data_IF_466442015778
#
_entry.id   IF_466442015778
#
_cell.length_a   1.000
_cell.length_b   1.000
_cell.length_c   1.000
_cell.angle_alpha   90.00
_cell.angle_beta   90.00
_cell.angle_gamma   90.00
#
_symmetry.space_group_name_H-M   'P 1'
#
loop_
_entity.id
_entity.type
_entity.pdbx_description
1 polymer ?
#
# COMPACT_ATOMS: atom_id res chain seq x y z
N UNK A 1 4.98 9.49 -11.02
CA UNK A 1 4.13 8.19 -10.09
C UNK A 1 2.90 8.61 -9.70
N UNK A 2 2.87 9.61 -8.87
CA UNK A 2 1.61 10.08 -8.54
C UNK A 2 0.51 10.43 -9.81
N UNK A 3 0.43 10.86 -10.81
CA UNK A 3 -0.36 10.88 -12.24
C UNK A 3 -0.60 9.56 -12.62
N UNK A 4 0.29 8.20 -12.43
CA UNK A 4 -0.24 7.02 -13.00
C UNK A 4 -1.16 6.10 -11.75
N UNK A 5 -1.07 6.69 -10.49
CA UNK A 5 -2.25 6.39 -8.74
C UNK A 5 -3.29 7.03 -9.82
N UNK A 6 -3.57 8.39 -9.80
CA UNK A 6 -4.99 8.97 -10.13
C UNK A 6 -5.29 8.44 -11.29
N UNK A 7 -4.59 8.07 -12.31
CA UNK A 7 -5.20 7.64 -13.64
C UNK A 7 -5.82 6.16 -13.02
N UNK A 8 -5.46 5.33 -12.69
CA UNK A 8 -5.73 3.88 -11.73
C UNK A 8 -6.94 3.80 -11.05
N UNK A 9 -6.98 5.17 -10.32
CA UNK A 9 -8.17 5.22 -9.62
C UNK A 9 -9.26 5.49 -10.39
N UNK A 10 -9.25 6.80 -11.21
CA UNK A 10 -9.68 7.11 -11.97
C UNK A 10 -10.24 5.94 -13.24
N UNK A 11 -9.37 5.66 -14.03
CA UNK A 11 -9.62 4.06 -14.65
C UNK A 11 -11.18 3.26 -14.06
N UNK A 12 -10.87 2.65 -12.95
CA UNK A 12 -11.13 2.28 -11.51
C UNK A 12 -12.67 2.80 -11.48
N UNK A 13 -13.06 3.86 -11.68
CA UNK A 13 -14.04 4.65 -11.30
C UNK A 13 -13.76 4.92 -9.63
N UNK A 14 -13.11 4.13 -8.53
CA UNK A 14 -12.51 4.80 -7.40
C UNK A 14 -11.87 5.91 -6.80
N UNK A 15 -13.42 6.73 -6.23
CA UNK A 15 -12.71 7.84 -5.69
C UNK A 15 -12.34 7.93 -4.40
N UNK A 16 -11.63 8.65 -3.98
CA UNK A 16 -10.73 8.85 -2.69
C UNK A 16 -11.39 10.21 -2.30
N UNK A 17 -11.78 10.16 -0.91
CA UNK A 17 -12.59 11.35 -0.34
C UNK A 17 -11.33 12.34 0.20
N UNK A 18 -12.09 13.08 0.48
CA UNK A 18 -11.13 14.37 0.45
C UNK A 18 -10.10 14.42 2.22
N UNK A 19 -10.62 13.71 2.82
CA UNK A 19 -10.02 13.42 4.49
C UNK A 19 -9.07 12.24 4.50
N UNK A 20 -7.74 12.25 4.03
CA UNK A 20 -6.80 11.08 4.18
C UNK A 20 -5.11 11.52 4.38
N UNK A 21 -4.65 10.46 5.07
CA UNK A 21 -2.90 11.21 4.62
C UNK A 21 -2.44 10.18 3.48
N UNK A 22 -1.50 10.58 2.71
CA UNK A 22 -0.74 9.90 1.61
C UNK A 22 0.65 9.48 1.99
N UNK A 23 0.89 8.17 1.71
CA UNK A 23 2.22 7.74 1.86
C UNK A 23 2.80 7.07 0.58
N UNK A 24 4.00 7.24 0.06
CA UNK A 24 4.56 7.06 -0.74
C UNK A 24 5.61 5.87 -0.38
N UNK A 25 5.28 4.87 0.00
CA UNK A 25 6.11 3.69 0.71
C UNK A 25 6.99 3.23 -0.25
N UNK A 26 8.17 3.64 -0.60
CA UNK A 26 9.39 3.18 -1.37
C UNK A 26 10.88 2.16 -1.29
N UNK A 27 10.54 2.17 0.35
CA UNK A 27 11.37 1.17 0.97
C UNK A 27 12.63 1.09 0.94
N UNK A 28 13.42 1.55 -1.12
CA UNK A 28 14.64 1.94 -1.50
C UNK A 28 14.96 2.32 -1.91
N UNK A 29 14.38 3.97 -1.65
CA UNK A 29 14.75 5.13 -2.23
C UNK A 29 13.66 5.46 -3.54
N UNK A 30 13.25 6.65 -3.55
CA UNK A 30 12.21 7.19 -4.65
C UNK A 30 12.12 6.54 -5.47
N UNK A 31 13.48 6.55 -6.45
CA UNK A 31 14.12 6.40 -7.43
C UNK A 31 13.77 5.03 -8.03
N UNK A 32 13.87 4.01 -6.96
CA UNK A 32 13.43 2.52 -6.81
C UNK A 32 11.96 2.49 -6.87
N UNK A 33 10.96 3.73 -6.99
CA UNK A 33 9.38 3.34 -6.32
C UNK A 33 8.57 2.23 -7.19
N UNK A 34 8.97 2.53 -8.55
CA UNK A 34 8.10 1.79 -9.82
C UNK A 34 8.56 -0.13 -9.33
N UNK A 35 9.47 0.00 -8.69
CA UNK A 35 9.93 -2.01 -9.08
C UNK A 35 9.61 -2.18 -7.30
N UNK A 36 9.59 -1.50 -6.47
CA UNK A 36 9.57 -1.63 -4.92
C UNK A 36 8.79 -0.46 -3.97
N UNK A 37 7.60 -0.77 -3.71
CA UNK A 37 6.60 0.37 -2.78
C UNK A 37 5.01 0.56 -3.33
N UNK A 38 4.19 1.36 -2.63
CA UNK A 38 3.23 1.35 -2.68
C UNK A 38 2.57 2.91 -2.27
N UNK A 39 1.40 3.30 -2.96
CA UNK A 39 0.85 4.32 -2.33
C UNK A 39 -0.01 3.74 -1.47
N UNK A 40 0.23 4.79 -0.01
CA UNK A 40 -0.84 4.39 0.83
C UNK A 40 -2.11 5.45 1.42
N UNK A 41 -3.21 5.60 0.57
CA UNK A 41 -4.14 6.44 1.64
C UNK A 41 -4.54 5.81 2.56
N UNK A 42 -4.00 6.68 3.89
CA UNK A 42 -4.33 6.89 5.19
C UNK A 42 -5.95 7.07 5.59
N UNK A 43 -7.29 6.40 5.38
CA UNK A 43 -8.28 6.82 5.81
C UNK A 43 -8.86 7.08 7.00
N UNK A 44 -8.48 5.94 7.57
CA UNK A 44 -8.99 6.27 9.56
C UNK A 44 -7.74 5.48 9.99
N UNK A 45 -7.53 5.89 11.82
CA UNK A 45 -6.89 5.39 12.12
C UNK A 45 -7.34 5.22 13.37
N UNK A 46 -8.21 4.55 13.85
CA UNK A 46 -8.32 4.39 15.41
C UNK A 46 -8.09 3.40 16.12
N UNK A 47 -9.17 2.67 16.78
CA UNK A 47 -9.37 1.09 17.42
C UNK A 47 -9.11 0.40 16.13
N UNK A 48 -9.42 0.76 15.10
CA UNK A 48 -9.04 -0.14 13.73
C UNK A 48 -8.84 0.95 12.21
N UNK A 49 -7.99 0.48 11.55
CA UNK A 49 -7.88 1.60 10.70
C UNK A 49 -8.34 0.81 9.25
N UNK A 50 -7.98 1.31 8.55
CA UNK A 50 -8.57 1.78 6.67
C UNK A 50 -7.50 2.40 6.10
N UNK A 51 -7.21 1.45 5.12
CA UNK A 51 -6.27 2.41 3.92
C UNK A 51 -6.57 2.07 2.54
N UNK A 52 -6.80 2.90 1.31
CA UNK A 52 -6.65 2.11 0.35
C UNK A 52 -5.22 1.81 -0.11
N UNK A 53 -4.63 0.97 -0.69
CA UNK A 53 -3.48 0.84 -1.66
C UNK A 53 -3.41 0.67 -3.05
N UNK A 54 -2.55 1.70 -3.65
CA UNK A 54 -2.51 1.13 -5.01
C UNK A 54 -1.06 1.14 -5.22
N UNK A 55 -1.00 -0.11 -6.10
CA UNK A 55 0.36 -0.52 -6.47
C UNK A 55 0.36 -0.45 -7.99
N UNK A 56 1.60 0.00 -8.29
CA UNK A 56 2.03 0.30 -9.87
C UNK A 56 2.15 -1.28 -10.67
N UNK A 57 2.19 -1.12 -12.05
CA UNK A 57 2.02 -2.63 -12.81
C UNK A 57 3.21 -3.31 -12.49
N UNK A 58 3.72 -4.43 -12.03
CA UNK A 58 4.55 -5.53 -11.26
C UNK A 58 5.36 -4.86 -9.78
N UNK A 59 4.65 -4.18 -9.15
CA UNK A 59 5.49 -3.35 -8.08
C UNK A 59 5.15 -4.46 -6.71
N UNK A 60 6.38 -4.59 -6.48
CA UNK A 60 6.64 -5.42 -5.22
C UNK A 60 6.49 -4.88 -3.90
N UNK A 61 5.57 -5.11 -2.85
CA UNK A 61 6.07 -4.85 -1.09
C UNK A 61 7.11 -5.74 -0.40
N UNK A 62 7.72 -5.29 0.28
CA UNK A 62 8.90 -6.04 0.63
C UNK A 62 8.43 -6.95 1.96
N UNK A 63 8.85 -8.42 1.75
CA UNK A 63 8.53 -9.72 2.87
C UNK A 63 8.17 -8.93 4.44
N UNK A 64 7.69 -9.00 4.73
CA UNK A 64 7.38 -8.30 6.36
C UNK A 64 6.05 -8.82 7.22
N UNK A 65 6.20 -8.07 8.65
CA UNK A 65 4.88 -8.87 9.29
C UNK A 65 4.40 -8.04 10.34
N UNK A 66 3.83 -7.65 10.72
CA UNK A 66 3.17 -6.82 11.78
C UNK A 66 2.95 -7.37 13.48
N UNK A 67 3.51 -7.43 14.53
CA UNK A 67 3.56 -7.57 15.59
C UNK A 67 2.32 -7.74 16.22
N UNK A 68 1.37 -6.45 16.30
CA UNK A 68 0.30 -5.75 16.73
C UNK A 68 -0.73 -5.85 16.23
N UNK A 69 -0.41 -6.21 14.76
CA UNK A 69 -1.65 -5.78 14.01
C UNK A 69 -1.94 -7.02 13.05
N UNK A 70 -3.56 -7.35 12.88
CA UNK A 70 -3.91 -8.04 11.97
C UNK A 70 -4.64 -7.20 10.98
N UNK A 71 -4.60 -7.74 9.90
CA UNK A 71 -5.37 -6.98 8.20
C UNK A 71 -6.10 -7.96 7.40
N UNK A 72 -6.92 -7.40 6.86
CA UNK A 72 -7.83 -8.00 6.34
C UNK A 72 -7.47 -7.23 4.49
N UNK A 73 -6.78 -7.97 3.52
CA UNK A 73 -7.21 -7.41 1.83
C UNK A 73 -8.14 -7.77 1.22
N UNK A 74 -8.81 -6.43 0.66
CA UNK A 74 -9.61 -6.60 0.07
C UNK A 74 -9.89 -5.97 -0.99
N UNK A 75 -10.04 -7.00 -2.19
CA UNK A 75 -9.08 -6.49 -3.89
C UNK A 75 -10.35 -6.03 -4.52
N UNK A 76 -10.11 -4.78 -4.91
CA UNK A 76 -10.99 -3.41 -5.81
C UNK A 76 -10.54 -3.81 -7.39
N UNK A 77 -9.50 -3.87 -7.66
CA UNK A 77 -8.87 -3.60 -9.04
C UNK A 77 -7.62 -4.42 -9.57
N UNK A 78 -7.31 -4.66 -10.65
CA UNK A 78 -6.32 -5.43 -10.80
C UNK A 78 -6.03 -6.69 -10.55
N UNK A 79 -4.75 -7.31 -10.44
CA UNK A 79 -4.17 -8.68 -9.42
C UNK A 79 -3.08 -8.53 -8.57
N UNK A 80 -3.54 -9.28 -7.46
CA UNK A 80 -2.02 -9.16 -6.40
C UNK A 80 -1.76 -10.79 -6.35
N UNK A 81 -0.45 -11.21 -5.90
CA UNK A 81 0.09 -12.06 -5.60
C UNK A 81 0.59 -11.61 -4.17
N UNK A 82 0.27 -12.70 -3.15
CA UNK A 82 0.54 -12.64 -2.24
C UNK A 82 0.95 -13.75 -1.76
N UNK A 83 1.78 -13.93 -0.71
CA UNK A 83 2.35 -15.06 0.19
C UNK A 83 2.45 -14.80 1.61
N UNK A 84 1.57 -15.44 2.34
CA UNK A 84 1.74 -15.52 3.30
C UNK A 84 1.84 -16.77 4.25
N UNK A 85 3.37 -16.54 4.93
CA UNK A 85 4.68 -17.97 5.11
C UNK A 85 4.39 -18.85 4.35
N UNK A 86 3.41 -20.16 4.85
CA UNK A 86 3.67 -21.10 3.52
C UNK A 86 2.25 -20.84 2.48
N UNK A 87 1.56 -20.16 2.50
CA UNK A 87 0.75 -19.96 1.76
C UNK A 87 0.50 -18.82 0.42
N UNK A 88 0.27 -19.28 -0.84
CA UNK A 88 0.20 -18.58 -1.99
C UNK A 88 -1.21 -18.52 -2.47
N UNK A 89 -1.48 -17.07 -2.70
CA UNK A 89 -2.57 -16.14 -3.10
C UNK A 89 -2.65 -15.80 -4.65
N UNK A 90 -3.41 -15.71 -5.14
CA UNK A 90 -3.38 -15.49 -6.67
C UNK A 90 -5.31 -13.99 -6.37
N UNK A 91 -4.88 -13.20 -5.97
CA UNK A 91 -6.33 -12.09 -5.82
C UNK A 91 -6.48 -10.98 -6.85
N UNK A 92 -7.64 -11.13 -7.04
CA UNK A 92 -8.35 -10.70 -8.16
C UNK A 92 -9.75 -10.38 -7.71
N UNK A 93 -10.21 -9.05 -7.98
CA UNK A 93 -11.47 -8.19 -7.40
C UNK A 93 -12.38 -8.40 -7.16
N UNK A 94 -12.82 -8.38 -5.78
CA UNK A 94 -13.93 -9.04 -4.96
C UNK A 94 -13.29 -10.35 -3.98
N UNK A 95 -12.18 -10.70 -4.56
CA UNK A 95 -11.26 -11.80 -2.99
C UNK A 95 -11.19 -11.10 -1.80
N UNK A 96 -11.01 -11.47 -1.22
CA UNK A 96 -10.54 -11.18 0.53
C UNK A 96 -9.61 -12.26 0.88
N UNK A 97 -8.48 -11.94 1.86
CA UNK A 97 -7.57 -12.52 2.37
C UNK A 97 -7.13 -11.79 4.04
N UNK A 98 -7.13 -12.91 5.03
CA UNK A 98 -7.00 -12.30 6.28
C UNK A 98 -6.10 -12.45 7.14
N UNK A 99 -4.90 -11.51 7.56
CA UNK A 99 -3.51 -12.00 7.01
C UNK A 99 -3.50 -12.09 9.16
N UNK A 100 -3.05 -12.82 9.70
CA UNK A 100 -2.28 -12.64 11.28
C UNK A 100 -1.25 -11.77 11.46
N UNK A 101 -1.62 -11.73 12.84
CA UNK A 101 -0.31 -11.00 13.40
C UNK A 101 0.81 -11.99 13.52
N UNK A 102 2.02 -11.40 13.18
CA UNK A 102 3.15 -12.04 13.63
C UNK A 102 3.04 -12.95 12.08
N UNK A 103 2.62 -12.71 11.13
CA UNK A 103 2.66 -13.45 9.83
C UNK A 103 3.44 -12.97 8.79
N UNK A 104 4.63 -13.31 8.44
CA UNK A 104 5.03 -13.20 7.37
C UNK A 104 4.71 -13.26 5.82
N UNK A 105 4.02 -11.99 5.61
CA UNK A 105 3.73 -11.89 4.23
C UNK A 105 4.58 -10.59 3.26
N UNK A 106 4.76 -10.80 1.91
CA UNK A 106 5.20 -10.38 0.73
C UNK A 106 4.11 -9.81 -0.28
N UNK A 107 4.14 -9.29 -1.03
CA UNK A 107 3.22 -9.34 -2.35
C UNK A 107 3.28 -8.06 -3.41
N UNK A 108 2.71 -8.41 -4.30
CA UNK A 108 3.56 -8.13 -5.84
C UNK A 108 1.68 -8.13 -6.67
N UNK A 109 2.05 -6.63 -7.31
CA UNK A 109 0.79 -6.64 -8.42
C UNK A 109 1.17 -6.99 -9.88
N UNK A 110 -0.19 -6.79 -10.53
CA UNK A 110 0.27 -7.88 -11.41
C UNK A 110 0.86 -6.72 -12.46
N UNK A 111 0.75 -7.03 -14.09
CA UNK A 111 0.94 -6.70 -14.83
C UNK A 111 0.06 -5.10 -15.32
N UNK A 112 -1.18 -4.66 -14.93
CA UNK A 112 -1.97 -3.63 -14.69
C UNK A 112 -1.93 -3.20 -13.56
N UNK A 113 -0.64 -3.34 -12.58
CA UNK A 113 -0.76 -2.96 -11.02
C UNK A 113 -2.14 -3.07 -10.26
N UNK A 114 -2.40 -3.45 -9.45
CA UNK A 114 -3.68 -3.42 -8.33
C UNK A 114 -4.26 -2.20 -7.08
N UNK A 115 -5.44 -2.23 -7.04
CA UNK A 115 -5.82 -1.46 -5.99
C UNK A 115 -6.73 -2.77 -4.96
N UNK A 116 -6.22 -2.26 -3.49
CA UNK A 116 -7.48 -3.13 -2.41
C UNK A 116 -6.99 -2.03 -1.51
N UNK A 117 -8.50 -2.58 -0.24
CA UNK A 117 -8.27 -2.31 0.93
C UNK A 117 -7.68 -2.96 2.01
N UNK A 118 -6.76 -1.86 2.55
CA UNK A 118 -6.29 -2.91 4.16
C UNK A 118 -7.08 -2.25 5.31
N UNK A 119 -8.04 -3.15 5.44
CA UNK A 119 -8.29 -3.38 6.88
C UNK A 119 -8.15 -4.01 8.00
N UNK A 120 -7.76 -3.16 9.03
CA UNK A 120 -6.81 -3.41 10.45
C UNK A 120 -7.68 -3.12 11.14
N UNK A 121 -6.45 -4.24 12.31
CA UNK A 121 -6.57 -2.98 13.62
C UNK A 121 -5.30 -2.53 14.03
N UNK A 122 -5.77 -1.30 14.91
CA UNK A 122 -4.58 -0.32 14.99
C UNK A 122 -3.55 -0.17 14.19
N UNK A 123 -3.36 0.90 13.73
CA UNK A 123 -2.43 1.02 12.69
C UNK A 123 -0.83 1.50 13.61
N UNK A 124 0.12 0.99 14.12
CA UNK A 124 1.12 1.62 15.18
C UNK A 124 2.41 2.47 14.11
N UNK A 125 2.67 2.97 13.85
CA UNK A 125 4.45 3.50 13.65
C UNK A 125 5.34 2.46 13.53
N UNK A 126 6.04 1.99 14.90
CA UNK A 126 6.48 0.97 14.58
C UNK A 126 6.33 -0.29 14.30
N UNK A 127 5.61 -0.43 14.38
CA UNK A 127 4.72 -2.04 13.80
C UNK A 127 5.15 -3.14 12.62
N UNK A 128 6.03 -2.28 12.20
CA UNK A 128 6.39 -2.89 10.67
C UNK A 128 7.95 -3.57 10.42
N UNK A 129 7.96 -4.62 10.54
CA UNK A 129 9.41 -5.36 10.87
C UNK A 129 9.49 -6.28 9.64
N UNK A 130 10.98 -6.14 8.91
CA UNK A 130 11.41 -6.27 7.56
C UNK A 130 12.19 -7.55 7.62
N UNK A 131 12.04 -8.49 6.93
CA UNK A 131 12.83 -9.50 6.79
C UNK A 131 14.65 -9.10 6.12
N UNK A 132 14.16 -8.33 5.34
CA UNK A 132 15.27 -7.35 4.63
C UNK A 132 16.14 -6.84 5.81
N UNK A 133 17.80 -7.33 5.77
CA UNK A 133 18.81 -6.35 6.16
C UNK A 133 18.46 -4.99 6.03
N UNK A 134 18.66 -4.60 5.44
CA UNK A 134 18.98 -2.85 4.61
C UNK A 134 17.56 -2.35 5.52
N UNK A 135 16.38 -2.54 4.60
CA UNK A 135 15.30 -2.12 5.02
C UNK A 135 15.12 -2.34 6.87
N UNK A 136 15.13 -3.60 7.24
CA UNK A 136 15.03 -2.58 8.58
C UNK A 136 15.95 -1.96 9.72
N UNK A 137 17.54 -1.82 8.95
CA UNK A 137 17.99 -0.88 9.52
C UNK A 137 17.86 0.72 9.19
N UNK A 138 16.63 0.90 8.51
CA UNK A 138 16.40 2.42 7.34
C UNK A 138 15.05 3.06 9.00
N UNK A 139 15.44 3.84 9.29
CA UNK A 139 13.92 4.50 9.85
C UNK A 139 13.05 4.81 8.80
N UNK A 140 11.75 5.51 9.84
CA UNK A 140 10.39 4.89 9.06
C UNK A 140 10.84 6.51 7.78
N UNK A 141 10.80 7.33 8.25
CA UNK A 141 11.05 8.37 7.29
C UNK A 141 11.88 8.27 5.95
N UNK A 142 13.19 7.99 6.43
CA UNK A 142 13.67 7.12 5.22
C UNK A 142 13.00 6.04 4.31
N UNK A 143 12.13 5.37 4.63
CA UNK A 143 11.08 4.36 3.40
C UNK A 143 9.92 5.39 2.97
N UNK A 144 9.65 6.41 3.49
CA UNK A 144 8.11 7.19 3.31
C UNK A 144 8.32 8.40 2.43
N UNK A 145 7.48 9.19 1.80
CA UNK A 145 7.54 10.66 1.43
C UNK A 145 5.91 10.87 1.81
N UNK A 146 5.75 11.75 2.40
CA UNK A 146 4.55 12.30 2.85
C UNK A 146 3.96 13.68 1.88
N UNK A 147 2.43 12.85 1.17
CA UNK A 147 2.69 13.99 0.18
C UNK A 147 1.46 15.23 1.31
N UNK A 148 1.68 15.99 0.93
CA UNK A 148 0.86 17.47 1.52
C UNK A 148 -0.03 17.81 0.41
N UNK A 149 -0.08 17.55 -0.92
CA UNK A 149 -1.14 18.53 -2.13
C UNK A 149 -1.65 17.33 -3.17
N UNK A 150 -2.11 16.17 -2.45
CA UNK A 150 -2.79 15.45 -3.34
C UNK A 150 -3.73 16.08 -4.47
N UNK A 151 -4.16 16.66 -4.67
CA UNK A 151 -5.40 17.87 -4.95
C UNK A 151 -4.74 18.59 -6.17
N UNK A 152 -3.97 19.22 -5.44
CA UNK A 152 -2.90 20.32 -6.48
C UNK A 152 -2.34 19.64 -7.28
N UNK A 153 -1.96 18.56 -7.17
CA UNK A 153 -1.31 17.52 -7.96
C UNK A 153 -2.13 17.75 -9.47
N UNK A 154 -3.36 17.68 -9.38
CA UNK A 154 -4.56 17.78 -10.78
C UNK A 154 -4.86 18.81 -11.47
N UNK A 155 -3.51 19.45 -11.61
CA UNK A 155 -3.77 21.02 -12.79
C UNK A 155 -4.67 22.09 -12.50
N UNK A 156 -5.13 22.31 -11.02
CA UNK A 156 -5.42 23.40 -10.78
C UNK A 156 -4.43 24.86 -11.13
N UNK A 157 -4.38 25.13 -12.62
CA UNK A 157 -3.40 25.91 -12.50
C UNK A 157 -5.07 27.65 -12.36
N UNK A 158 -5.02 27.69 -11.14
CA UNK A 158 -5.29 28.99 -11.08
C UNK A 158 -5.30 30.31 -12.13
N UNK A 159 -5.68 30.29 -13.26
CA UNK A 159 -5.70 31.53 -13.89
C UNK A 159 -5.65 32.88 -12.97
#
# INVERSE_FOLDING_TARGET
>A
YLHKAKAMLNYNKIKVGESFSLEVSHHKGIENFEKIGCFLFNIVNKVYAKKLIVMLPNQKHPSHFHKSKSETFIMLAGSLKLIDGKNKYNLSPGDRVDLNKSSWHEFRAGKNGCIFEEISTRSLKKDSFYKNKKIKKMDRDERKTYIKNWFGLVGTVKY
#
